data_IF_188240379157
#
_entry.id   IF_188240379157
#
_cell.length_a   1.000
_cell.length_b   1.000
_cell.length_c   1.000
_cell.angle_alpha   90.00
_cell.angle_beta   90.00
_cell.angle_gamma   90.00
#
_symmetry.space_group_name_H-M   'P 1'
#
loop_
_entity.id
_entity.type
_entity.pdbx_description
1 polymer ?
#
# COMPACT_ATOMS: atom_id res chain seq x y z
N UNK A 1 9.38 27.63 6.51
CA UNK A 1 8.71 27.84 5.63
C UNK A 1 7.42 26.43 5.60
N UNK A 2 6.16 26.73 6.41
CA UNK A 2 5.09 26.35 6.66
C UNK A 2 3.91 25.83 5.89
N UNK A 3 4.40 25.04 4.74
CA UNK A 3 3.54 24.57 3.93
C UNK A 3 2.22 24.21 4.18
N UNK A 4 0.91 24.87 4.50
CA UNK A 4 -0.28 24.50 5.31
C UNK A 4 -0.90 23.38 3.71
N UNK A 5 -1.48 22.49 4.39
CA UNK A 5 -2.22 21.65 3.44
C UNK A 5 -3.49 22.44 3.46
N UNK A 6 -4.09 22.98 2.77
CA UNK A 6 -5.15 23.69 2.39
C UNK A 6 -6.26 22.77 2.11
N UNK A 7 -7.29 23.15 3.45
CA UNK A 7 -8.67 22.19 3.46
C UNK A 7 -9.58 22.23 2.20
N UNK A 8 -9.49 21.38 1.50
CA UNK A 8 -10.37 21.14 0.49
C UNK A 8 -10.83 20.05 0.09
N UNK A 9 -12.34 19.68 0.66
CA UNK A 9 -12.91 18.53 1.01
C UNK A 9 -14.02 18.36 -0.87
N UNK A 10 -13.18 19.02 -1.43
CA UNK A 10 -13.23 18.58 -2.64
C UNK A 10 -12.13 17.73 -3.92
N UNK A 11 -12.99 16.26 -4.48
CA UNK A 11 -12.15 15.96 -5.25
C UNK A 11 -11.58 16.65 -6.45
N UNK A 12 -10.75 16.93 -6.72
CA UNK A 12 -9.88 17.87 -7.83
C UNK A 12 -10.32 16.55 -9.12
N UNK A 13 -10.91 17.16 -9.86
CA UNK A 13 -11.08 16.83 -10.92
C UNK A 13 -9.91 15.98 -12.60
N UNK A 14 -9.69 15.02 -12.18
CA UNK A 14 -8.41 14.27 -12.70
C UNK A 14 -8.22 14.85 -14.01
N UNK A 15 -9.19 15.35 -14.86
CA UNK A 15 -9.03 15.90 -16.20
C UNK A 15 -8.72 16.99 -16.38
N UNK A 16 -8.77 17.85 -15.08
CA UNK A 16 -7.72 18.99 -15.36
C UNK A 16 -6.24 19.24 -14.94
N UNK A 17 -6.04 18.47 -14.36
CA UNK A 17 -4.56 18.20 -13.38
C UNK A 17 -4.12 16.37 -13.86
N UNK A 18 -4.12 15.67 -15.11
CA UNK A 18 -4.32 14.46 -14.89
C UNK A 18 -2.35 13.88 -14.69
N UNK A 19 -1.74 14.86 -14.02
CA UNK A 19 -0.39 14.20 -13.56
C UNK A 19 -0.54 14.55 -11.86
N UNK A 20 -1.23 14.92 -11.49
CA UNK A 20 -1.78 15.29 -9.80
C UNK A 20 -2.60 14.53 -9.34
N UNK A 21 -2.51 13.93 -7.99
CA UNK A 21 -2.85 13.38 -7.21
C UNK A 21 -4.45 13.87 -6.84
N UNK A 22 -5.33 13.01 -7.69
CA UNK A 22 -6.90 13.72 -7.06
C UNK A 22 -7.36 13.94 -5.73
N UNK A 23 -6.78 13.80 -4.68
CA UNK A 23 -6.62 13.57 -3.03
C UNK A 23 -5.55 14.82 -2.58
N UNK A 24 -4.88 14.40 -2.50
CA UNK A 24 -4.18 15.68 -2.17
C UNK A 24 -3.19 16.97 -2.93
N UNK A 25 -3.53 16.50 -4.45
CA UNK A 25 -3.03 17.37 -5.48
C UNK A 25 -1.95 17.44 -5.81
N UNK A 26 -0.63 16.37 -5.08
CA UNK A 26 0.83 15.88 -5.19
C UNK A 26 1.09 15.44 -6.80
N UNK A 27 2.07 15.93 -7.30
CA UNK A 27 2.49 15.52 -8.68
C UNK A 27 3.26 14.31 -8.65
N UNK A 28 2.02 13.74 -9.35
CA UNK A 28 3.05 11.52 -9.34
C UNK A 28 2.77 11.60 -11.14
N UNK A 29 2.70 12.28 -11.98
CA UNK A 29 3.40 12.08 -13.20
C UNK A 29 2.89 11.59 -14.14
N UNK A 30 3.06 10.86 -15.89
CA UNK A 30 1.82 10.75 -16.84
C UNK A 30 1.74 9.16 -16.18
N UNK A 31 2.08 8.51 -15.34
CA UNK A 31 2.75 6.84 -14.93
C UNK A 31 1.64 6.39 -14.21
N UNK A 32 1.01 7.62 -13.29
CA UNK A 32 0.10 6.43 -12.35
C UNK A 32 -1.04 6.89 -11.79
N UNK A 33 -1.84 6.13 -11.34
CA UNK A 33 -2.97 6.42 -10.97
C UNK A 33 -3.71 7.56 -10.37
N UNK A 34 -5.00 7.63 -10.46
CA UNK A 34 -5.73 8.64 -9.97
C UNK A 34 -5.21 9.30 -8.29
N UNK A 35 -4.48 8.81 -7.85
CA UNK A 35 -3.84 8.78 -6.34
C UNK A 35 -2.59 8.48 -6.30
N UNK A 36 -1.96 9.41 -5.69
CA UNK A 36 -0.68 8.96 -5.16
C UNK A 36 -0.80 7.92 -4.60
N UNK A 37 0.69 7.03 -3.88
CA UNK A 37 0.62 6.01 -3.22
C UNK A 37 0.44 5.70 -2.04
N UNK A 38 0.36 6.76 -0.53
CA UNK A 38 -0.44 7.26 0.48
C UNK A 38 -2.00 7.17 0.35
N UNK A 39 -2.02 8.41 -0.29
CA UNK A 39 -3.73 8.55 -1.16
C UNK A 39 -4.37 6.88 -1.28
N UNK A 40 -3.51 6.52 -2.35
CA UNK A 40 -4.23 5.37 -2.82
C UNK A 40 -4.39 4.03 -1.63
N UNK A 41 -3.51 3.76 -0.73
CA UNK A 41 -3.70 2.80 0.13
C UNK A 41 -4.89 3.24 1.12
N UNK A 42 -5.22 4.47 1.42
CA UNK A 42 -5.73 5.00 2.60
C UNK A 42 -6.94 4.74 2.15
N UNK A 43 -7.69 4.74 0.93
CA UNK A 43 -8.40 4.81 0.42
C UNK A 43 -9.05 3.19 -0.20
N UNK A 44 -8.20 2.43 0.17
CA UNK A 44 -7.79 0.88 -0.49
C UNK A 44 -7.99 1.01 -1.61
N UNK A 45 -7.36 1.65 -2.98
CA UNK A 45 -7.23 1.86 -3.75
C UNK A 45 -5.98 0.72 -4.52
N UNK A 46 -4.70 0.96 -3.41
CA UNK A 46 -3.48 -0.07 -3.26
C UNK A 46 -3.54 -1.10 -2.34
N UNK A 47 -3.22 -2.20 -2.73
CA UNK A 47 -2.93 -2.99 -1.29
C UNK A 47 -1.76 -2.16 -0.29
N UNK A 48 -2.27 -2.39 1.29
CA UNK A 48 -1.34 -2.30 2.15
C UNK A 48 0.17 -2.63 1.90
N UNK A 49 1.21 -2.07 2.26
CA UNK A 49 2.78 -2.11 2.35
C UNK A 49 2.47 -3.64 3.97
N UNK A 50 3.02 -4.51 3.32
CA UNK A 50 3.33 -5.67 4.55
C UNK A 50 4.97 -5.96 4.40
N UNK A 51 5.70 -6.47 5.96
CA UNK A 51 6.78 -6.18 6.33
C UNK A 51 6.80 -8.63 6.12
N UNK A 52 7.68 -8.53 5.58
CA UNK A 52 8.69 -9.63 5.33
C UNK A 52 8.45 -10.39 6.90
N UNK A 53 8.03 -11.63 7.34
CA UNK A 53 8.45 -11.75 8.79
C UNK A 53 9.88 -12.35 8.66
N UNK A 54 10.29 -13.02 7.77
CA UNK A 54 11.45 -13.75 7.45
C UNK A 54 12.56 -12.73 7.05
N UNK A 55 12.73 -11.94 6.81
CA UNK A 55 14.09 -10.52 6.55
C UNK A 55 13.95 -9.25 6.58
N UNK A 56 12.15 -9.00 6.97
CA UNK A 56 12.05 -7.76 7.45
C UNK A 56 12.06 -6.96 6.60
N UNK A 57 12.07 -6.90 5.04
CA UNK A 57 11.68 -6.30 4.04
C UNK A 57 10.22 -5.58 3.67
N UNK A 58 9.87 -4.89 3.15
CA UNK A 58 9.10 -4.28 3.14
C UNK A 58 8.46 -3.91 1.07
N UNK A 59 7.28 -4.77 1.22
CA UNK A 59 6.55 -4.97 -0.19
C UNK A 59 5.26 -4.60 -0.44
N UNK A 60 4.28 -4.24 -1.08
CA UNK A 60 3.14 -4.18 -1.36
C UNK A 60 2.26 -5.58 -0.78
N UNK A 61 1.15 -5.95 -0.45
CA UNK A 61 0.62 -6.92 0.00
C UNK A 61 0.64 -8.09 -1.63
N UNK A 62 0.75 -7.35 -2.62
CA UNK A 62 0.40 -8.51 -3.61
C UNK A 62 1.98 -8.87 -4.34
N UNK A 63 2.73 -8.41 -3.63
CA UNK A 63 4.38 -9.38 -3.85
C UNK A 63 4.64 -10.52 -2.73
N UNK A 64 3.69 -10.22 -1.88
CA UNK A 64 4.14 -11.32 -0.37
C UNK A 64 2.91 -12.27 -0.82
N UNK A 65 3.59 -13.43 -0.04
CA UNK A 65 2.91 -14.88 0.19
C UNK A 65 2.47 -14.32 1.38
N UNK A 66 1.21 -14.86 1.47
CA UNK A 66 0.57 -15.20 3.12
C UNK A 66 0.64 -16.33 3.75
N UNK A 67 1.04 -16.96 4.61
CA UNK A 67 1.38 -18.20 5.49
C UNK A 67 0.56 -17.83 6.70
N UNK A 68 -0.24 -19.05 7.07
CA UNK A 68 -1.20 -19.44 8.15
C UNK A 68 0.21 -19.32 9.23
N UNK A 69 -0.09 -18.60 10.05
CA UNK A 69 0.99 -19.04 11.65
C UNK A 69 0.17 -19.41 12.85
N UNK A 70 -1.17 -19.61 12.73
CA UNK A 70 -2.56 -20.21 13.62
C UNK A 70 -1.78 -21.41 14.15
N UNK A 71 -1.87 -21.34 15.27
CA UNK A 71 -1.76 -22.66 16.43
C UNK A 71 -3.27 -23.14 16.27
N UNK A 72 -2.93 -24.25 16.62
CA UNK A 72 -4.16 -25.79 16.46
C UNK A 72 -5.36 -25.33 17.30
N UNK A 73 -5.07 -24.70 18.39
CA UNK A 73 -6.07 -23.83 19.09
C UNK A 73 -6.42 -22.83 19.13
N UNK A 74 -5.80 -21.64 17.86
CA UNK A 74 -6.68 -20.18 17.53
C UNK A 74 -7.64 -20.10 16.82
N UNK A 75 -8.69 -19.74 17.95
CA UNK A 75 -10.16 -19.43 17.25
C UNK A 75 -10.33 -18.18 16.18
N UNK A 76 -9.22 -17.53 16.20
CA UNK A 76 -8.90 -16.85 14.56
C UNK A 76 -7.67 -17.13 14.42
N UNK A 77 -7.52 -17.06 12.88
CA UNK A 77 -6.34 -17.66 12.25
C UNK A 77 -5.66 -15.92 12.01
N UNK A 78 -4.26 -16.29 12.26
CA UNK A 78 -3.20 -15.45 11.81
C UNK A 78 -2.80 -15.20 10.79
N UNK A 79 -2.13 -14.89 10.07
CA UNK A 79 -1.75 -14.21 8.91
C UNK A 79 -0.45 -13.71 8.49
N UNK A 80 0.67 -13.98 8.45
CA UNK A 80 1.75 -13.27 8.43
C UNK A 80 2.39 -13.51 6.79
N UNK A 81 3.51 -12.12 6.85
CA UNK A 81 3.65 -12.33 5.34
C UNK A 81 4.95 -12.58 5.01
N UNK A 82 5.45 -13.51 4.12
CA UNK A 82 6.77 -13.83 3.47
C UNK A 82 7.06 -12.90 1.83
N UNK A 83 8.42 -12.09 2.05
CA UNK A 83 8.89 -12.11 0.36
C UNK A 83 9.37 -13.27 -0.10
N UNK A 84 9.05 -13.30 -1.24
CA UNK A 84 9.21 -14.56 -2.81
C UNK A 84 10.83 -15.04 -2.02
N UNK A 85 12.04 -14.20 -1.50
CA UNK A 85 13.27 -14.34 -1.44
C UNK A 85 13.05 -15.96 -0.13
N UNK A 86 12.02 -15.42 0.80
CA UNK A 86 11.68 -16.09 1.72
C UNK A 86 10.55 -17.10 2.03
N UNK A 87 9.52 -17.36 0.86
CA UNK A 87 8.85 -18.08 0.71
C UNK A 87 9.23 -19.12 0.03
N UNK A 88 10.82 -18.67 -1.12
CA UNK A 88 10.78 -19.91 -2.01
C UNK A 88 11.85 -20.61 -0.89
N UNK A 89 11.90 -21.32 0.14
CA UNK A 89 12.88 -22.09 1.07
C UNK A 89 12.80 -23.10 0.71
N UNK A 90 12.79 -23.82 -0.35
CA UNK A 90 13.75 -25.15 -0.65
C UNK A 90 14.36 -25.64 0.52
N UNK A 91 14.80 -26.23 1.00
CA UNK A 91 15.81 -27.48 1.81
C UNK A 91 15.16 -28.47 2.93
#
# INVERSE_FOLDING_TARGET
MTEQCADGTDRRDPTEDPRSCSRCGVHIGLGGDDYCDPCAREIGAKPPIRRCMGCGQQAPEEQMESVDVSGPEEYYPKFEYLCSACSGGDA
#
